data_IF_073919540392
#
_entry.id   IF_073919540392
#
_cell.length_a   1.000
_cell.length_b   1.000
_cell.length_c   1.000
_cell.angle_alpha   90.00
_cell.angle_beta   90.00
_cell.angle_gamma   90.00
#
_symmetry.space_group_name_H-M   'P 1'
#
loop_
_entity.id
_entity.type
_entity.pdbx_description
1 polymer ?
#
# COMPACT_ATOMS: atom_id res chain seq x y z
N UNK A 1 -5.77 -27.09 8.96
CA UNK A 1 -4.60 -26.31 8.54
C UNK A 1 -5.05 -24.69 8.54
N UNK A 2 -4.14 -23.80 9.46
CA UNK A 2 -4.72 -22.63 10.13
C UNK A 2 -5.13 -21.80 8.95
N UNK A 3 -6.02 -21.09 8.35
CA UNK A 3 -6.60 -20.12 7.23
C UNK A 3 -5.29 -18.77 7.24
N UNK A 4 -4.66 -18.69 8.96
CA UNK A 4 -3.94 -17.22 8.59
C UNK A 4 -2.68 -17.60 8.06
N UNK A 5 -1.97 -18.79 7.75
CA UNK A 5 -0.76 -19.25 7.20
C UNK A 5 -0.64 -19.02 5.81
N UNK A 6 -2.04 -19.54 5.27
CA UNK A 6 -2.19 -19.60 3.74
C UNK A 6 -2.42 -18.38 2.97
N UNK A 7 -3.55 -17.29 4.04
CA UNK A 7 -3.44 -16.36 3.11
C UNK A 7 -1.77 -15.32 3.14
N UNK A 8 -0.74 -15.65 4.16
CA UNK A 8 0.46 -14.92 4.09
C UNK A 8 1.55 -15.63 3.07
N UNK A 9 1.02 -17.16 2.85
CA UNK A 9 1.86 -17.75 1.98
C UNK A 9 1.35 -17.39 0.91
N UNK A 10 0.51 -17.47 0.53
CA UNK A 10 0.01 -16.57 -1.09
C UNK A 10 -0.12 -15.24 -1.77
N UNK A 11 -0.10 -14.51 -0.12
CA UNK A 11 0.58 -12.73 -0.23
C UNK A 11 2.08 -12.89 -0.98
N UNK A 12 2.95 -13.15 0.18
CA UNK A 12 4.24 -13.29 0.28
C UNK A 12 4.92 -14.11 -1.46
N UNK A 13 4.34 -15.17 -1.65
CA UNK A 13 3.98 -15.96 -3.46
C UNK A 13 3.72 -14.89 -4.46
N UNK A 14 2.71 -14.11 -4.38
CA UNK A 14 2.33 -13.01 -5.32
C UNK A 14 3.21 -12.04 -5.51
N UNK A 15 3.91 -11.35 -4.00
CA UNK A 15 4.56 -10.29 -3.89
C UNK A 15 5.88 -10.98 -4.42
N UNK A 16 6.46 -12.14 -4.40
CA UNK A 16 7.91 -12.38 -4.97
C UNK A 16 7.48 -12.26 -6.65
N UNK A 17 6.69 -13.25 -7.07
CA UNK A 17 6.49 -13.38 -8.38
C UNK A 17 6.30 -12.39 -9.12
N UNK A 18 5.57 -11.32 -8.38
CA UNK A 18 5.23 -9.82 -9.21
C UNK A 18 6.52 -9.15 -9.74
N UNK A 19 7.85 -9.12 -8.71
CA UNK A 19 9.16 -8.82 -8.26
C UNK A 19 9.77 -9.99 -9.35
N UNK A 20 9.84 -10.93 -9.83
CA UNK A 20 10.14 -11.61 -10.72
C UNK A 20 9.92 -11.74 -12.25
N UNK A 21 8.73 -10.81 -12.61
CA UNK A 21 7.99 -10.61 -13.56
C UNK A 21 6.81 -11.85 -14.16
N UNK A 22 6.72 -12.50 -13.17
CA UNK A 22 6.09 -13.94 -13.39
C UNK A 22 4.90 -13.62 -12.87
N UNK A 23 4.06 -12.84 -14.10
CA UNK A 23 2.65 -12.41 -13.97
C UNK A 23 1.95 -13.56 -13.74
N UNK A 24 2.18 -14.58 -14.30
CA UNK A 24 0.51 -15.37 -14.53
C UNK A 24 0.70 -15.94 -13.20
N UNK A 25 1.90 -16.25 -12.61
CA UNK A 25 1.87 -17.05 -11.14
C UNK A 25 1.20 -15.76 -9.89
N UNK A 26 1.78 -14.47 -10.13
CA UNK A 26 1.64 -13.67 -9.59
C UNK A 26 -0.34 -13.89 -9.12
N UNK A 27 -1.05 -13.14 -10.36
CA UNK A 27 -2.31 -13.38 -10.53
C UNK A 27 -2.89 -14.29 -9.66
N UNK A 28 -2.71 -16.40 -10.19
CA UNK A 28 -3.06 -17.45 -9.60
C UNK A 28 -3.08 -16.78 -7.50
N UNK A 29 -2.13 -16.59 -7.82
CA UNK A 29 -1.00 -16.21 -6.05
C UNK A 29 -2.10 -14.88 -5.38
N UNK A 30 -2.53 -13.83 -6.35
CA UNK A 30 -3.15 -12.87 -5.75
C UNK A 30 -4.49 -13.26 -5.48
N UNK A 31 -5.59 -13.90 -6.31
CA UNK A 31 -6.52 -15.26 -6.30
C UNK A 31 -6.74 -15.70 -5.25
N UNK A 32 -5.42 -16.06 -4.83
CA UNK A 32 -5.40 -17.41 -3.30
C UNK A 32 -5.68 -16.72 -2.88
N UNK A 33 -5.01 -15.53 -2.15
CA UNK A 33 -5.11 -14.84 -1.42
C UNK A 33 -6.36 -13.95 -1.21
N UNK A 34 -7.07 -13.31 -2.17
CA UNK A 34 -8.43 -12.65 -2.09
C UNK A 34 -9.46 -13.83 -1.80
N UNK A 35 -8.98 -14.90 -1.95
CA UNK A 35 -10.24 -16.05 -1.73
C UNK A 35 -10.19 -16.27 -0.10
N UNK A 36 -8.96 -16.51 0.46
CA UNK A 36 -9.12 -16.91 2.00
C UNK A 36 -9.25 -15.43 2.99
N UNK A 37 -8.58 -13.85 2.34
CA UNK A 37 -9.45 -12.67 2.94
C UNK A 37 -9.39 -11.38 1.18
N UNK A 38 -10.40 -11.55 1.43
CA UNK A 38 -11.04 -10.11 0.46
C UNK A 38 -11.20 -9.34 0.94
N UNK A 39 -11.12 -8.80 1.89
CA UNK A 39 -11.05 -7.35 2.81
C UNK A 39 -9.97 -7.00 3.28
N UNK A 40 -8.97 -7.94 2.55
CA UNK A 40 -7.44 -7.37 2.55
C UNK A 40 -7.02 -5.79 1.73
N UNK A 41 -6.55 -5.01 2.62
CA UNK A 41 -6.01 -4.14 1.45
C UNK A 41 -5.12 -4.61 1.03
N UNK A 42 -3.78 -5.28 1.51
CA UNK A 42 -2.60 -5.77 0.81
C UNK A 42 -3.32 -6.01 -0.60
N UNK A 43 -3.98 -7.34 -0.40
CA UNK A 43 -4.43 -8.19 -1.79
C UNK A 43 -4.88 -6.94 -3.26
N UNK A 44 -5.48 -5.96 -3.15
CA UNK A 44 -5.59 -5.21 -3.45
C UNK A 44 -4.89 -4.36 -4.10
N UNK A 45 -3.74 -3.99 -3.22
CA UNK A 45 -2.55 -3.39 -3.43
C UNK A 45 -1.82 -4.34 -4.54
N UNK A 46 -1.77 -5.26 -4.39
CA UNK A 46 -1.05 -6.55 -4.85
C UNK A 46 -1.72 -6.40 -5.83
N UNK A 47 -3.02 -6.75 -6.64
CA UNK A 47 -3.47 -6.53 -8.12
C UNK A 47 -3.61 -5.15 -8.57
N UNK A 48 -3.21 -4.01 -7.94
CA UNK A 48 -3.30 -2.92 -8.37
C UNK A 48 -1.90 -2.90 -9.17
N UNK A 49 -0.59 -3.49 -8.55
CA UNK A 49 0.55 -3.63 -9.17
C UNK A 49 1.01 -3.96 -10.04
N UNK A 50 0.12 -5.71 -9.95
CA UNK A 50 -0.33 -6.21 -11.41
C UNK A 50 -0.95 -5.81 -12.49
N UNK A 51 -2.04 -4.99 -12.38
CA UNK A 51 -2.93 -4.73 -13.32
C UNK A 51 -2.04 -3.82 -14.27
N UNK A 52 -1.03 -2.68 -13.56
CA UNK A 52 -0.30 -1.46 -13.69
C UNK A 52 1.28 -1.81 -14.38
N UNK A 53 1.37 -3.11 -14.17
CA UNK A 53 2.93 -3.49 -14.80
C UNK A 53 2.54 -4.72 -15.99
N UNK A 54 0.89 -4.56 -15.95
CA UNK A 54 0.22 -5.19 -17.47
C UNK A 54 -0.01 -3.75 -18.31
N UNK A 55 -0.20 -2.93 -18.01
CA UNK A 55 -0.37 -1.56 -18.58
C UNK A 55 -1.88 -1.59 -18.83
N UNK A 56 -2.66 -1.98 -17.64
CA UNK A 56 -4.24 -1.70 -17.76
C UNK A 56 -4.65 -0.87 -16.39
N UNK A 57 -4.12 0.57 -16.78
CA UNK A 57 -4.47 1.67 -16.00
C UNK A 57 -5.48 1.64 -15.33
N UNK A 58 -6.58 1.35 -16.35
CA UNK A 58 -8.10 1.54 -15.36
C UNK A 58 -8.08 0.26 -14.30
N UNK A 59 -7.49 -0.56 -14.29
CA UNK A 59 -7.97 -1.71 -13.63
C UNK A 59 -7.03 -1.69 -12.46
N UNK A 60 -5.44 -1.29 -12.57
CA UNK A 60 -4.85 -0.81 -11.49
C UNK A 60 -5.15 0.64 -10.36
N UNK A 61 -5.92 1.62 -11.34
CA UNK A 61 -6.45 2.40 -10.56
C UNK A 61 -7.87 1.87 -9.86
N UNK A 62 -8.35 1.08 -10.02
CA UNK A 62 -9.83 0.19 -9.28
C UNK A 62 -9.45 -0.25 -8.22
N UNK A 63 -8.35 -1.24 -8.12
CA UNK A 63 -8.05 -1.90 -7.43
C UNK A 63 -7.08 -1.35 -5.74
N UNK A 64 -6.24 -0.06 -6.47
CA UNK A 64 -5.97 0.34 -5.69
C UNK A 64 -6.79 1.79 -4.60
N UNK A 65 -7.80 2.17 -5.44
CA UNK A 65 -8.57 2.70 -4.51
C UNK A 65 -9.74 1.93 -3.43
N UNK A 66 -9.98 0.32 -4.24
CA UNK A 66 -10.41 -0.53 -3.57
C UNK A 66 -9.45 -0.77 -1.96
N UNK A 67 -8.23 -1.11 -1.98
CA UNK A 67 -7.43 -1.23 -0.62
C UNK A 67 -7.73 0.45 -0.05
N UNK A 68 -7.34 1.24 -0.62
CA UNK A 68 -7.72 2.81 0.28
C UNK A 68 -9.36 3.14 0.95
N UNK A 69 -10.68 1.95 0.37
CA UNK A 69 -11.63 2.27 0.69
C UNK A 69 -12.08 1.13 2.14
N UNK A 70 -10.66 0.04 1.74
CA UNK A 70 -11.15 -0.78 2.74
C UNK A 70 -10.41 -0.66 3.98
N UNK A 71 -9.41 0.49 3.52
CA UNK A 71 -8.35 0.75 5.14
C UNK A 71 -7.89 1.86 4.32
N UNK A 72 -8.58 3.17 4.72
CA UNK A 72 -7.99 4.64 4.16
C UNK A 72 -6.15 4.96 5.18
N UNK A 73 -6.14 4.29 5.46
CA UNK A 73 -4.81 4.40 6.51
C UNK A 73 -3.51 3.49 5.19
N UNK A 74 -4.29 2.99 4.91
CA UNK A 74 -2.62 1.53 4.01
C UNK A 74 -2.25 2.39 2.75
N UNK A 75 -1.23 3.76 3.30
CA UNK A 75 -0.46 4.02 2.72
C UNK A 75 0.43 3.43 1.97
N UNK A 76 1.05 2.41 1.28
CA UNK A 76 0.80 1.64 0.17
C UNK A 76 0.24 2.11 -1.30
N UNK A 77 -1.06 1.89 -0.79
CA UNK A 77 -2.16 2.29 -2.17
C UNK A 77 -2.37 2.94 -2.40
N UNK A 78 -2.38 4.23 -1.70
CA UNK A 78 -2.19 5.40 -2.15
C UNK A 78 -1.07 6.19 -2.38
N UNK A 79 0.03 5.77 -1.89
CA UNK A 79 1.61 6.09 -3.08
C UNK A 79 1.66 5.95 -4.25
N UNK A 80 0.81 4.75 -4.51
CA UNK A 80 0.38 3.68 -5.88
C UNK A 80 -0.34 4.38 -6.47
N UNK A 81 -1.52 5.02 -5.70
CA UNK A 81 -2.18 5.38 -6.79
C UNK A 81 -1.97 7.12 -7.42
N UNK A 82 -0.84 7.48 -6.19
CA UNK A 82 -0.39 9.18 -6.47
C UNK A 82 -0.02 9.12 -7.72
N UNK A 83 0.70 7.90 -7.63
CA UNK A 83 2.33 7.78 -8.35
C UNK A 83 1.62 7.55 -10.15
N UNK A 84 0.70 7.24 -10.17
CA UNK A 84 0.32 6.57 -11.68
C UNK A 84 -0.72 7.51 -11.77
N UNK A 85 -1.28 8.41 -10.91
CA UNK A 85 -2.75 9.63 -11.33
C UNK A 85 -1.46 11.01 -11.86
N UNK A 86 -0.22 11.18 -11.04
CA UNK A 86 0.28 12.20 -11.62
C UNK A 86 0.72 12.20 -13.13
N UNK A 87 0.36 13.76 -13.39
CA UNK A 87 1.13 14.05 -14.64
C UNK A 87 2.81 14.37 -14.87
N UNK A 88 3.44 14.53 -13.77
CA UNK A 88 4.67 14.18 -13.40
C UNK A 88 5.54 13.23 -13.96
N UNK A 89 5.94 13.25 -15.23
CA UNK A 89 6.82 11.70 -15.96
C UNK A 89 7.78 11.48 -14.96
N UNK A 90 8.24 12.13 -13.77
CA UNK A 90 9.76 11.42 -13.01
C UNK A 90 9.16 10.66 -11.99
N UNK A 91 8.05 10.76 -11.42
CA UNK A 91 6.87 10.19 -10.18
C UNK A 91 6.39 9.47 -10.81
N UNK A 92 5.84 8.72 -12.25
CA UNK A 92 5.50 7.77 -12.77
C UNK A 92 6.72 6.81 -13.05
N UNK A 93 8.12 6.91 -12.78
CA UNK A 93 9.06 6.36 -13.15
C UNK A 93 9.31 5.64 -11.98
N UNK A 94 8.73 6.30 -11.02
CA UNK A 94 9.31 5.62 -8.95
C UNK A 94 8.83 4.03 -8.91
N UNK A 95 8.95 3.69 -8.09
CA UNK A 95 9.25 1.87 -7.95
C UNK A 95 7.26 2.05 -7.10
N UNK A 96 6.96 1.13 -7.71
CA UNK A 96 5.73 0.23 -7.07
C UNK A 96 6.01 0.24 -5.23
N UNK A 97 5.04 0.18 -4.68
CA UNK A 97 4.91 0.29 -3.27
C UNK A 97 4.15 -0.88 -2.84
N UNK A 98 5.07 -1.76 -2.48
CA UNK A 98 4.42 -3.11 -2.32
C UNK A 98 3.92 -3.60 -0.89
N UNK A 99 4.19 -3.03 0.20
CA UNK A 99 3.66 -2.67 1.34
C UNK A 99 5.00 -3.28 2.79
N UNK A 100 6.51 -3.11 1.81
CA UNK A 100 7.40 -3.98 2.34
C UNK A 100 8.12 -2.81 3.35
N UNK A 101 7.83 -1.68 3.06
CA UNK A 101 8.35 -0.50 3.48
C UNK A 101 7.73 -0.22 5.16
N UNK A 102 8.24 -1.06 5.66
CA UNK A 102 7.58 -0.16 7.40
C UNK A 102 7.20 1.13 7.44
N UNK A 103 5.98 1.85 7.72
CA UNK A 103 5.44 2.85 7.54
C UNK A 103 6.33 3.80 8.69
N UNK A 104 7.55 4.63 8.34
CA UNK A 104 8.55 5.33 8.89
C UNK A 104 7.17 6.29 9.36
N UNK A 105 6.61 6.08 10.63
CA UNK A 105 5.62 7.12 11.27
C UNK A 105 6.06 8.35 11.01
N UNK A 106 5.48 9.24 10.33
CA UNK A 106 6.00 10.34 10.18
C UNK A 106 6.45 10.84 11.34
N UNK A 107 7.59 11.39 11.52
CA UNK A 107 8.45 11.81 12.84
C UNK A 107 7.59 12.29 13.48
N UNK A 108 7.20 12.45 14.36
CA UNK A 108 5.68 13.24 15.31
C UNK A 108 6.57 14.35 14.86
N UNK A 109 6.32 15.32 13.78
CA UNK A 109 7.39 16.84 13.68
C UNK A 109 6.58 17.71 14.74
N UNK A 110 5.73 17.35 15.55
CA UNK A 110 4.70 18.76 16.38
C UNK A 110 4.47 17.82 17.40
N UNK A 111 4.97 18.58 18.98
CA UNK A 111 4.33 18.02 20.42
C UNK A 111 3.23 19.14 20.50
N UNK A 112 2.24 18.91 21.71
CA UNK A 112 1.27 19.34 21.86
C UNK A 112 1.71 19.77 23.61
N UNK A 113 1.72 21.04 23.55
CA UNK A 113 2.65 21.35 24.68
C UNK A 113 1.18 22.29 25.52
N UNK A 114 0.83 22.02 26.95
CA UNK A 114 -0.72 22.68 27.49
C UNK A 114 0.14 23.45 28.52
N UNK A 115 -0.67 24.81 27.99
CA UNK A 115 -0.46 26.37 29.37
C UNK A 115 -1.06 25.59 30.26
N UNK A 116 -0.94 27.02 31.37
CA UNK A 116 -1.62 26.70 32.89
C UNK A 116 -2.82 26.77 32.61
N UNK A 117 -3.88 27.33 31.78
CA UNK A 117 -5.48 27.14 31.42
C UNK A 117 -5.56 26.12 30.72
N UNK A 118 -4.89 24.86 30.63
CA UNK A 118 -5.14 23.78 30.03
C UNK A 118 -5.13 24.05 28.17
N UNK A 119 -5.04 24.94 27.79
CA UNK A 119 -4.70 25.07 26.51
C UNK A 119 -3.48 24.65 25.38
N UNK A 120 -4.02 23.50 24.78
CA UNK A 120 -2.43 22.80 23.69
C UNK A 120 -1.93 23.62 22.91
N UNK A 121 -0.94 24.12 22.93
CA UNK A 121 -0.33 24.56 21.73
C UNK A 121 0.89 23.44 21.38
N UNK A 122 0.95 23.66 19.44
CA UNK A 122 1.64 22.95 18.56
C UNK A 122 2.66 23.24 18.29
N UNK A 123 3.69 22.65 18.91
CA UNK A 123 5.16 23.23 18.52
C UNK A 123 5.96 22.51 17.78
N UNK A 124 6.76 22.66 16.94
CA UNK A 124 7.62 21.70 16.06
C UNK A 124 9.01 21.55 16.73
N UNK A 125 9.36 20.35 16.68
CA UNK A 125 10.36 19.43 17.45
C UNK A 125 11.12 20.15 16.63
N UNK A 126 12.42 20.52 17.74
CA UNK A 126 13.63 20.77 16.98
C UNK A 126 14.66 19.81 16.58
N UNK A 127 15.68 19.79 15.38
CA UNK A 127 15.49 18.85 14.39
C UNK A 127 16.64 19.00 15.21
N UNK A 128 17.44 17.77 15.42
CA UNK A 128 18.73 17.30 15.90
C UNK A 128 19.71 17.55 14.71
#
# INVERSE_FOLDING_TARGET
MDKMNAFEEYSASAKKALKEGDYILAEAKIKQAMNENPHSPGVHNLYGILEELLNEDNLAHKHYRAAIALDPAYAPAMRNLERISTFAEHARKAHVDFGDTSEQDGEDVYIIEYNRNHVGHLRKKDRK
#
